data_IF_957210574642
#
_entry.id   IF_957210574642
#
_cell.length_a   1.000
_cell.length_b   1.000
_cell.length_c   1.000
_cell.angle_alpha   90.00
_cell.angle_beta   90.00
_cell.angle_gamma   90.00
#
_symmetry.space_group_name_H-M   'P 1'
#
loop_
_entity.id
_entity.type
_entity.pdbx_description
1 polymer ?
#
# COMPACT_ATOMS: atom_id res chain seq x y z
N UNK A 1 12.22 -11.74 19.02
CA UNK A 1 13.01 -10.54 18.12
C UNK A 1 12.77 -9.15 17.51
N UNK A 2 13.64 -7.94 18.37
CA UNK A 2 13.53 -6.33 18.22
C UNK A 2 13.52 -6.55 16.58
N UNK A 3 13.17 -6.08 16.08
CA UNK A 3 12.45 -5.37 15.27
C UNK A 3 13.45 -4.11 14.07
N UNK A 4 14.09 -4.02 13.94
CA UNK A 4 15.29 -2.80 13.90
C UNK A 4 14.57 -1.68 13.65
N UNK A 5 15.30 -0.17 13.34
CA UNK A 5 14.89 0.79 13.34
C UNK A 5 14.42 1.17 11.79
N UNK A 6 15.17 0.65 10.91
CA UNK A 6 15.28 0.02 9.45
C UNK A 6 14.32 -0.68 9.07
N UNK A 7 13.81 -1.48 9.42
CA UNK A 7 12.81 -2.19 9.18
C UNK A 7 11.32 -1.79 9.38
N UNK A 8 11.22 -1.35 10.88
CA UNK A 8 10.62 -0.49 10.91
C UNK A 8 9.63 0.89 9.80
N UNK A 9 10.92 1.43 9.87
CA UNK A 9 10.51 2.26 8.85
C UNK A 9 10.19 1.91 7.79
N UNK A 10 10.77 1.16 6.67
CA UNK A 10 9.98 0.21 6.08
C UNK A 10 8.55 -0.38 5.82
N UNK A 11 8.37 -0.94 6.95
CA UNK A 11 6.99 -1.46 7.55
C UNK A 11 5.88 -0.58 7.66
N UNK A 12 6.32 1.01 8.15
CA UNK A 12 5.54 2.04 8.30
C UNK A 12 5.03 2.86 7.04
N UNK A 13 6.20 3.20 5.83
CA UNK A 13 5.86 3.40 4.71
C UNK A 13 4.99 2.34 4.21
N UNK A 14 5.48 1.21 3.60
CA UNK A 14 4.74 0.18 3.13
C UNK A 14 2.85 0.50 3.51
N UNK A 15 3.39 0.20 4.59
CA UNK A 15 1.53 0.85 5.43
C UNK A 15 0.93 1.89 4.95
N UNK A 16 1.68 2.98 4.86
CA UNK A 16 1.02 4.69 4.28
C UNK A 16 0.59 4.45 3.05
N UNK A 17 1.53 3.59 2.10
CA UNK A 17 1.71 3.89 0.73
C UNK A 17 0.34 3.02 0.40
N UNK A 18 0.04 1.83 1.30
CA UNK A 18 -0.81 0.42 0.79
C UNK A 18 -2.55 1.82 1.17
N UNK A 19 -2.19 2.76 2.71
CA UNK A 19 -3.96 3.19 2.91
C UNK A 19 -3.92 3.95 1.39
N UNK A 20 -2.75 4.55 1.07
CA UNK A 20 -2.93 6.11 0.43
C UNK A 20 -3.76 5.40 -0.79
N UNK A 21 -2.83 4.18 -1.31
CA UNK A 21 -3.57 3.66 -2.76
C UNK A 21 -4.76 3.45 -2.75
N UNK A 22 -5.18 2.52 -1.38
CA UNK A 22 -6.77 2.29 -1.30
C UNK A 22 -7.80 3.45 -1.14
N UNK A 23 -7.14 4.57 -0.69
CA UNK A 23 -8.37 5.63 -0.87
C UNK A 23 -8.33 6.40 -2.26
N UNK A 24 -7.37 6.28 -3.13
CA UNK A 24 -7.27 6.82 -4.42
C UNK A 24 -8.42 5.90 -5.52
N UNK A 25 -7.84 4.69 -5.25
CA UNK A 25 -8.66 3.96 -5.85
C UNK A 25 -10.23 3.91 -5.54
N UNK A 26 -10.90 4.24 -4.03
CA UNK A 26 -12.17 4.66 -3.76
C UNK A 26 -12.13 6.44 -4.71
N UNK A 27 -11.80 7.38 -4.51
CA UNK A 27 -11.58 8.43 -5.19
C UNK A 27 -12.27 8.46 -6.90
N UNK A 28 -11.14 7.09 -7.72
CA UNK A 28 -11.19 7.02 -8.89
C UNK A 28 -12.52 5.99 -9.20
N UNK A 29 -13.27 5.23 -8.21
CA UNK A 29 -14.54 4.70 -8.59
C UNK A 29 -15.46 5.61 -8.28
N UNK A 30 -15.34 6.77 -7.35
CA UNK A 30 -16.36 7.59 -7.53
C UNK A 30 -16.68 8.55 -8.45
N UNK A 31 -15.28 9.26 -9.00
CA UNK A 31 -15.22 9.61 -10.41
C UNK A 31 -15.75 9.38 -11.53
N UNK A 32 -15.92 7.71 -11.49
CA UNK A 32 -16.27 6.92 -12.31
C UNK A 32 -17.99 6.78 -12.11
N UNK A 33 -18.51 7.57 -11.03
CA UNK A 33 -19.89 7.50 -10.86
C UNK A 33 -19.86 6.00 -10.00
N UNK A 34 -18.85 5.10 -9.45
CA UNK A 34 -19.56 3.78 -8.83
C UNK A 34 -19.14 3.68 -7.74
N UNK A 35 -19.62 2.81 -6.96
CA UNK A 35 -19.61 2.39 -5.72
C UNK A 35 -18.01 1.88 -5.22
N UNK A 36 -17.59 2.16 -3.88
CA UNK A 36 -16.66 1.76 -3.38
C UNK A 36 -16.83 0.39 -3.25
N UNK A 37 -17.36 -0.78 -3.80
CA UNK A 37 -18.38 -1.96 -3.38
C UNK A 37 -17.79 -2.80 -3.17
N UNK A 38 -17.97 -4.27 -2.81
CA UNK A 38 -17.48 -5.60 -2.83
C UNK A 38 -15.60 -5.48 -2.45
N UNK A 39 -15.35 -6.40 -3.00
CA UNK A 39 -13.83 -7.08 -2.81
C UNK A 39 -12.34 -6.01 -3.70
N UNK A 40 -11.67 -5.77 -2.12
CA UNK A 40 -10.14 -5.18 -2.74
C UNK A 40 -9.98 -5.36 -4.61
N UNK A 41 -10.00 -4.23 -5.14
CA UNK A 41 -9.58 -4.68 -7.01
C UNK A 41 -7.95 -4.54 -7.22
N UNK A 42 -7.28 -4.34 -6.40
CA UNK A 42 -5.99 -4.43 -6.52
C UNK A 42 -5.11 -5.56 -6.09
N UNK A 43 -4.32 -5.85 -6.99
CA UNK A 43 -3.16 -7.10 -6.85
C UNK A 43 -1.78 -6.89 -6.36
N UNK A 44 -0.96 -8.33 -5.65
CA UNK A 44 0.13 -7.87 -5.38
C UNK A 44 1.48 -6.95 -6.50
N UNK A 45 0.72 -8.13 -7.24
CA UNK A 45 1.87 -7.21 -8.64
C UNK A 45 1.76 -5.57 -8.64
N UNK A 46 0.29 -4.86 -8.86
CA UNK A 46 0.47 -4.32 -8.61
C UNK A 46 1.05 -3.09 -7.23
N UNK A 47 1.36 -3.96 -6.40
CA UNK A 47 1.27 -3.37 -4.68
C UNK A 47 3.24 -3.49 -4.75
N UNK A 48 3.70 -4.56 -5.92
CA UNK A 48 5.69 -4.44 -5.89
C UNK A 48 5.65 -3.29 -7.13
N UNK A 49 4.61 -2.81 -7.94
CA UNK A 49 4.86 -1.86 -8.83
C UNK A 49 5.05 -0.30 -7.68
N UNK A 50 3.97 -0.36 -6.90
CA UNK A 50 4.09 1.14 -5.94
C UNK A 50 4.86 0.72 -5.53
N UNK A 51 5.39 -0.25 -4.75
CA UNK A 51 6.85 0.00 -3.73
C UNK A 51 7.74 0.39 -4.62
N UNK A 52 7.79 -0.44 -5.56
CA UNK A 52 9.23 -0.07 -6.51
C UNK A 52 9.59 1.91 -6.87
N UNK A 53 8.39 2.50 -7.23
CA UNK A 53 8.26 3.84 -7.11
C UNK A 53 8.45 4.47 -6.13
N UNK A 54 7.77 4.44 -5.09
CA UNK A 54 7.63 5.29 -4.17
C UNK A 54 9.12 4.83 -3.07
N UNK A 55 9.17 3.85 -2.83
CA UNK A 55 10.12 3.63 -1.56
C UNK A 55 11.64 3.85 -1.91
N UNK A 56 12.15 3.86 -2.91
CA UNK A 56 13.35 4.12 -3.28
C UNK A 56 13.43 5.92 -3.19
N UNK A 57 12.71 6.69 -3.43
CA UNK A 57 12.63 7.91 -2.97
C UNK A 57 12.66 8.75 -1.65
N UNK A 58 11.80 7.55 -0.62
CA UNK A 58 11.90 7.58 0.71
C UNK A 58 13.27 7.44 1.37
N UNK A 59 13.74 6.09 0.55
CA UNK A 59 15.10 5.91 1.85
C UNK A 59 16.43 7.14 1.09
N UNK A 60 16.31 7.45 0.12
CA UNK A 60 16.84 8.53 -0.22
C UNK A 60 17.56 9.83 0.59
N UNK A 61 15.97 10.10 1.04
CA UNK A 61 15.27 11.43 1.60
C UNK A 61 15.74 11.08 2.74
N UNK A 62 15.89 10.10 3.76
CA UNK A 62 16.56 9.74 5.17
C UNK A 62 17.83 9.13 4.69
N UNK A 63 18.26 9.65 3.67
CA UNK A 63 19.99 9.37 3.85
C UNK A 63 19.79 7.37 4.21
N UNK A 64 19.20 7.01 3.61
CA UNK A 64 19.27 5.45 4.11
C UNK A 64 19.98 4.88 2.68
N UNK A 65 20.51 3.37 2.77
CA UNK A 65 20.64 2.64 2.17
C UNK A 65 19.83 1.78 1.00
N UNK A 66 19.97 2.00 -0.11
CA UNK A 66 19.11 1.60 -1.02
C UNK A 66 18.05 0.37 -0.77
N UNK A 67 16.99 -0.39 -0.63
CA UNK A 67 16.51 -1.16 0.11
C UNK A 67 16.54 -2.71 -1.01
N UNK A 68 17.03 -3.44 -0.03
CA UNK A 68 16.87 -4.83 -1.24
C UNK A 68 16.00 -5.71 -1.48
N UNK A 69 16.05 -6.76 -2.23
CA UNK A 69 14.71 -7.74 -2.91
C UNK A 69 14.27 -8.02 -1.98
N UNK A 70 14.73 -8.65 -0.91
CA UNK A 70 14.00 -9.05 0.54
C UNK A 70 13.11 -8.38 0.88
N UNK A 71 13.01 -7.15 1.74
CA UNK A 71 12.81 -6.14 2.13
C UNK A 71 11.51 -5.38 0.93
N UNK A 72 11.71 -5.39 -0.62
CA UNK A 72 10.89 -4.67 -1.24
C UNK A 72 9.54 -5.94 -1.47
N UNK A 73 9.90 -7.35 -1.30
CA UNK A 73 8.76 -8.26 -1.56
C UNK A 73 8.43 -8.43 -0.08
N UNK A 74 8.72 -7.96 1.19
CA UNK A 74 8.31 -7.44 2.37
C UNK A 74 7.35 -6.17 2.28
N UNK A 75 7.70 -5.12 2.12
CA UNK A 75 7.06 -3.93 1.88
C UNK A 75 5.68 -4.30 0.98
N UNK A 76 5.97 -5.08 -0.28
CA UNK A 76 4.96 -5.10 -0.94
C UNK A 76 3.77 -5.80 -0.42
N UNK A 77 3.89 -6.81 0.31
CA UNK A 77 3.13 -7.68 1.10
C UNK A 77 2.53 -6.63 2.01
N UNK A 78 3.36 -5.98 2.68
CA UNK A 78 2.68 -5.08 3.93
C UNK A 78 1.46 -4.09 3.17
N UNK A 79 2.29 -3.64 1.82
CA UNK A 79 1.06 -2.42 1.30
C UNK A 79 0.10 -3.08 0.67
N UNK A 80 0.19 -4.33 -0.35
CA UNK A 80 -1.17 -4.93 -0.49
C UNK A 80 -1.90 -5.28 0.92
N UNK A 81 -1.51 -5.68 2.29
CA UNK A 81 -1.99 -6.28 3.49
C UNK A 81 -3.00 -4.74 3.60
N UNK A 82 -2.56 -3.84 4.09
CA UNK A 82 -2.31 -2.06 4.37
C UNK A 82 -3.98 -2.05 3.25
N UNK A 83 -3.35 -1.71 2.44
CA UNK A 83 -4.61 -1.56 1.35
C UNK A 83 -5.81 -2.34 0.91
N UNK A 84 -5.79 -3.46 1.55
CA UNK A 84 -6.98 -4.66 1.49
C UNK A 84 -7.80 -3.98 2.25
N UNK A 85 -7.11 -4.31 4.02
CA UNK A 85 -7.86 -3.54 5.03
C UNK A 85 -8.73 -2.37 5.24
N UNK A 86 -7.23 -1.34 4.58
CA UNK A 86 -8.30 0.00 4.31
C UNK A 86 -9.26 0.31 3.25
N UNK A 87 -9.76 -0.82 2.35
CA UNK A 87 -10.71 -0.77 1.88
C UNK A 87 -11.70 -1.28 2.41
N UNK A 88 -11.64 -2.74 3.26
CA UNK A 88 -12.39 -3.12 3.47
C UNK A 88 -13.11 -2.49 5.28
N UNK A 89 -12.75 -1.58 5.50
CA UNK A 89 -13.09 -0.89 6.61
C UNK A 89 -13.96 0.84 6.09
N UNK A 90 -14.23 0.59 4.48
CA UNK A 90 -14.69 1.79 4.22
C UNK A 90 -15.60 0.98 2.75
N UNK A 91 -16.25 -0.08 2.93
CA UNK A 91 -16.67 -0.56 1.60
C UNK A 91 -18.07 0.51 1.66
N UNK A 92 -18.79 0.52 0.66
CA UNK A 92 -20.04 1.02 0.36
C UNK A 92 -21.14 -0.04 0.82
N UNK A 93 -22.00 -0.16 1.52
CA UNK A 93 -22.88 -1.18 0.80
C UNK A 93 -23.43 -1.04 -0.80
N UNK A 94 -23.49 -2.17 -1.03
CA UNK A 94 -24.21 -2.78 -2.87
C UNK A 94 -25.39 -2.23 -2.35
N UNK A 95 -25.76 -1.12 -3.07
CA UNK A 95 -27.32 -0.79 -2.80
C UNK A 95 -27.93 -1.74 -3.83
N UNK A 96 -29.19 -2.20 -3.56
CA UNK A 96 -29.46 -3.22 -3.65
C UNK A 96 -30.67 -3.07 -4.90
#
# INVERSE_FOLDING_TARGET
MQTTARQRFIEQSATTLGQAWAKRWRQDLHREGRPAAGGWPGTLREARTQVEIALPGEMLHRKMPAITGVERELAARTAYASARNEWRRHIEPETP
#
